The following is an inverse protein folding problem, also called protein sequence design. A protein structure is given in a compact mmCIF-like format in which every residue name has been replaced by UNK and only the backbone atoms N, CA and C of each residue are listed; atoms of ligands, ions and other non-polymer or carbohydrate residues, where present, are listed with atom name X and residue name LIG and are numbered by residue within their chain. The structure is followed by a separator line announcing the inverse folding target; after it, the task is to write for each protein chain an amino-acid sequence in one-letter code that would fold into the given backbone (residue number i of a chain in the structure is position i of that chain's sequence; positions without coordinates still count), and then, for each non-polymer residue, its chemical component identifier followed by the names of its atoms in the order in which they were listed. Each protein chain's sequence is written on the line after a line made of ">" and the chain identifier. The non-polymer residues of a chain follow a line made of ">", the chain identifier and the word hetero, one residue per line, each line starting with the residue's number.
data_IF_044875798111
#
_entry.id   IF_044875798111
#
_cell.length_a   1.000
_cell.length_b   1.000
_cell.length_c   1.000
_cell.angle_alpha   90.00
_cell.angle_beta   90.00
_cell.angle_gamma   90.00
#
_symmetry.space_group_name_H-M   'P 1'
#
loop_
_entity.id
_entity.type
_entity.pdbx_description
1 polymer ?
#
# COMPACT_ATOMS: atom_id res chain seq x y z
N UNK A 1 11.06 1.62 -2.76
CA UNK A 1 12.17 1.13 -3.88
C UNK A 1 11.05 1.02 -4.66
N UNK A 2 9.88 -0.07 -4.35
CA UNK A 2 8.94 -0.24 -5.44
C UNK A 2 8.17 0.83 -5.67
N UNK A 3 7.83 1.81 -5.27
CA UNK A 3 6.63 2.84 -6.04
C UNK A 3 7.48 3.71 -6.99
N UNK A 4 8.78 3.47 -7.40
CA UNK A 4 9.66 4.44 -8.00
C UNK A 4 9.47 4.18 -9.36
N UNK A 5 9.88 2.69 -9.59
CA UNK A 5 10.05 1.91 -10.45
C UNK A 5 8.51 1.45 -11.14
N UNK A 6 7.79 1.57 -10.77
CA UNK A 6 6.58 1.44 -10.90
C UNK A 6 5.53 2.56 -11.38
N UNK A 7 6.05 3.01 -11.05
CA UNK A 7 5.52 4.89 -11.50
C UNK A 7 6.05 5.21 -12.68
N UNK A 8 7.36 4.80 -13.18
CA UNK A 8 8.03 4.46 -14.10
C UNK A 8 7.86 3.85 -15.04
N UNK A 9 7.29 2.59 -14.87
CA UNK A 9 6.57 1.96 -15.68
C UNK A 9 4.93 2.72 -16.42
N UNK A 10 4.28 2.63 -15.07
CA UNK A 10 3.19 3.43 -15.43
C UNK A 10 2.94 4.62 -16.35
N UNK A 11 3.79 5.52 -16.05
CA UNK A 11 4.58 6.78 -17.07
C UNK A 11 5.08 6.57 -18.63
N UNK A 12 5.45 5.25 -18.60
CA UNK A 12 6.29 4.76 -20.16
C UNK A 12 4.75 4.46 -20.52
N UNK A 13 3.39 3.61 -19.87
CA UNK A 13 2.80 2.64 -20.63
C UNK A 13 1.67 3.51 -21.36
N UNK A 14 1.48 5.02 -20.22
CA UNK A 14 0.46 6.06 -20.36
C UNK A 14 0.92 6.56 -22.18
N UNK A 15 2.42 7.06 -21.77
CA UNK A 15 2.70 7.47 -22.81
C UNK A 15 2.92 6.59 -24.35
N UNK A 16 2.78 5.27 -24.00
CA UNK A 16 2.83 4.58 -25.40
C UNK A 16 1.54 4.12 -25.28
N UNK A 17 0.35 4.82 -24.88
CA UNK A 17 -0.96 4.77 -24.73
C UNK A 17 -1.40 2.41 -24.40
N UNK A 18 -0.74 2.46 -24.27
CA UNK A 18 -1.05 0.91 -23.77
C UNK A 18 -1.80 0.60 -22.23
N UNK A 19 -3.01 1.10 -22.38
CA UNK A 19 -3.73 1.39 -21.25
C UNK A 19 -4.37 -0.23 -20.66
N UNK A 20 -4.09 -1.27 -21.57
CA UNK A 20 -4.75 -2.51 -21.19
C UNK A 20 -3.93 -3.16 -20.42
N UNK A 21 -2.58 -2.73 -20.10
CA UNK A 21 -1.06 -3.13 -19.36
C UNK A 21 -1.62 -2.96 -17.80
N UNK A 22 -1.95 -1.81 -17.76
CA UNK A 22 -2.18 -1.18 -16.33
C UNK A 22 -2.54 -1.57 -15.27
N UNK A 23 -4.17 -2.42 -15.32
CA UNK A 23 -4.66 -2.80 -14.64
C UNK A 23 -4.07 -4.59 -13.74
N UNK A 24 -3.35 -5.58 -15.39
CA UNK A 24 -2.79 -6.28 -15.19
C UNK A 24 -1.11 -6.01 -14.29
N UNK A 25 -0.33 -5.05 -14.27
CA UNK A 25 0.50 -5.27 -13.37
C UNK A 25 -0.02 -4.14 -12.58
N UNK A 26 -0.80 -3.89 -12.07
CA UNK A 26 -1.24 -3.35 -10.51
C UNK A 26 -1.56 -4.62 -9.94
N UNK A 27 -2.71 -5.37 -10.16
CA UNK A 27 -2.63 -7.04 -9.68
C UNK A 27 -1.59 -7.69 -9.65
N UNK A 28 -0.59 -7.67 -10.35
CA UNK A 28 0.59 -8.43 -10.55
C UNK A 28 1.32 -7.74 -8.92
N UNK A 29 1.80 -6.58 -9.41
CA UNK A 29 2.69 -5.31 -8.04
C UNK A 29 1.71 -5.90 -6.82
N UNK A 30 0.58 -6.25 -6.56
CA UNK A 30 -0.37 -6.01 -5.25
C UNK A 30 0.21 -7.34 -5.14
N UNK A 31 -0.11 -8.67 -5.56
CA UNK A 31 0.35 -9.98 -5.42
C UNK A 31 1.62 -10.23 -5.12
N UNK A 32 2.70 -9.41 -5.69
CA UNK A 32 3.60 -9.71 -5.03
C UNK A 32 4.04 -8.95 -3.89
N UNK A 33 3.63 -7.71 -3.49
CA UNK A 33 3.67 -6.91 -2.15
C UNK A 33 3.07 -7.83 -1.12
N UNK A 34 1.58 -8.30 -1.08
CA UNK A 34 0.80 -9.16 -0.47
C UNK A 34 2.02 -10.50 -0.11
N UNK A 35 2.22 -10.87 -1.07
CA UNK A 35 2.75 -12.69 -0.78
C UNK A 35 4.38 -12.62 -0.12
N UNK A 36 4.98 -11.62 -0.50
CA UNK A 36 6.10 -11.13 0.56
C UNK A 36 5.96 -10.21 1.56
N UNK A 37 5.52 -9.38 1.74
CA UNK A 37 5.15 -9.03 3.12
C UNK A 37 4.07 -9.06 3.95
N UNK A 38 3.19 -9.37 3.64
CA UNK A 38 2.37 -10.51 4.47
C UNK A 38 3.22 -11.35 5.32
N UNK A 39 3.54 -12.67 4.91
CA UNK A 39 3.89 -13.64 5.77
C UNK A 39 5.37 -13.03 6.55
N UNK A 40 5.80 -11.99 6.23
CA UNK A 40 7.26 -11.14 6.71
C UNK A 40 6.73 -10.53 8.32
N UNK A 41 5.18 -9.46 7.86
CA UNK A 41 4.94 -9.14 8.94
C UNK A 41 4.15 -9.98 9.91
N UNK A 42 3.29 -11.19 9.44
CA UNK A 42 3.06 -12.06 10.17
C UNK A 42 4.05 -12.65 11.36
N UNK A 43 5.08 -13.50 10.54
CA UNK A 43 5.99 -13.77 11.62
C UNK A 43 6.91 -13.03 12.66
N UNK A 44 6.93 -11.64 12.24
CA UNK A 44 7.41 -10.41 13.12
C UNK A 44 6.55 -10.61 14.49
N UNK A 45 5.12 -10.20 13.85
CA UNK A 45 3.83 -10.27 15.02
C UNK A 45 3.92 -11.66 15.92
N UNK A 46 4.12 -12.27 15.44
CA UNK A 46 4.02 -13.96 16.50
C UNK A 46 5.09 -13.90 16.85
N UNK A 47 6.28 -13.77 16.67
CA UNK A 47 7.60 -13.50 17.52
C UNK A 47 7.46 -12.13 18.58
N UNK A 48 6.68 -11.06 18.37
CA UNK A 48 6.30 -10.61 19.23
C UNK A 48 5.60 -10.61 20.18
N UNK A 49 5.19 -12.00 20.73
CA UNK A 49 4.24 -12.64 21.37
C UNK A 49 2.77 -12.13 21.65
N UNK A 50 2.02 -11.82 20.17
CA UNK A 50 1.20 -10.67 20.28
C UNK A 50 -0.02 -11.92 20.21
N UNK A 51 -1.28 -11.68 20.49
CA UNK A 51 -2.59 -12.64 20.71
C UNK A 51 -2.63 -12.41 19.10
N UNK A 52 -3.49 -13.77 19.02
CA UNK A 52 -4.13 -14.00 17.75
C UNK A 52 -4.88 -13.15 17.02
N UNK A 53 -5.63 -12.15 17.65
CA UNK A 53 -6.63 -11.54 16.94
C UNK A 53 -5.95 -10.27 16.58
N UNK A 54 -4.61 -9.57 17.47
CA UNK A 54 -3.96 -8.30 17.57
C UNK A 54 -2.85 -8.76 16.04
N UNK A 55 -2.58 -10.13 15.68
CA UNK A 55 -2.23 -10.41 14.64
C UNK A 55 -2.82 -10.31 13.56
N UNK A 56 -4.04 -11.19 13.46
CA UNK A 56 -4.56 -11.19 12.66
C UNK A 56 -5.25 -9.62 12.07
N UNK A 57 -5.39 -8.57 12.66
CA UNK A 57 -5.79 -7.25 12.36
C UNK A 57 -4.42 -6.95 11.95
N UNK A 58 -3.32 -6.57 12.52
CA UNK A 58 -2.23 -6.15 12.63
C UNK A 58 -2.14 -6.76 10.72
N UNK A 59 -2.00 -8.02 10.16
CA UNK A 59 -1.83 -8.28 9.13
C UNK A 59 -2.50 -7.53 8.32
N UNK A 60 -4.38 -7.64 8.11
CA UNK A 60 -5.26 -7.15 7.39
C UNK A 60 -4.88 -5.27 7.47
N UNK A 61 -4.42 -4.93 8.22
CA UNK A 61 -3.76 -3.31 8.46
C UNK A 61 -2.54 -3.35 7.42
N UNK A 62 -1.76 -3.76 7.70
CA UNK A 62 -0.75 -4.00 6.55
C UNK A 62 -0.38 -4.09 5.27
N UNK A 63 -1.94 -5.44 4.77
CA UNK A 63 -2.36 -5.84 3.69
C UNK A 63 -2.92 -4.46 2.70
N UNK A 64 -3.75 -3.97 3.88
CA UNK A 64 -4.68 -2.62 3.07
C UNK A 64 -3.90 -1.44 3.22
N UNK A 65 -2.60 -1.44 3.97
CA UNK A 65 -2.01 0.14 3.66
C UNK A 65 -1.12 -0.49 2.21
N UNK A 66 -0.35 -1.64 2.39
CA UNK A 66 0.23 -2.22 1.07
C UNK A 66 -0.33 -1.90 -0.03
N UNK A 67 -1.49 -1.89 -0.23
CA UNK A 67 -2.55 -1.84 -1.43
C UNK A 67 -3.00 -0.52 -1.56
N UNK A 68 -3.35 0.43 -0.16
CA UNK A 68 -3.28 1.57 -0.89
C UNK A 68 -2.03 2.63 -1.12
N UNK A 69 -0.80 1.94 -1.00
CA UNK A 69 0.18 3.00 -1.10
C UNK A 69 0.59 2.34 -2.65
N UNK A 70 0.26 1.11 -3.08
CA UNK A 70 0.12 0.69 -4.34
C UNK A 70 -0.80 1.18 -5.44
N UNK A 71 -1.98 1.52 -5.17
CA UNK A 71 -3.02 2.60 -6.00
C UNK A 71 -2.35 3.74 -6.21
N UNK A 72 -2.11 4.53 -4.75
CA UNK A 72 -1.59 5.91 -4.77
C UNK A 72 -0.59 5.60 -5.93
N UNK A 73 0.69 5.02 -6.34
CA UNK A 73 1.34 5.01 -7.47
C UNK A 73 0.98 5.23 -8.68
N UNK A 74 0.00 4.29 -8.67
CA UNK A 74 -0.95 4.15 -10.09
C UNK A 74 -1.77 5.50 -10.45
N UNK A 75 -2.27 5.97 -9.61
CA UNK A 75 -3.37 7.37 -9.41
C UNK A 75 -2.31 8.69 -9.46
N UNK A 76 -1.04 8.68 -8.62
CA UNK A 76 -0.15 9.79 -8.96
C UNK A 76 0.36 9.71 -10.17
N UNK A 77 0.91 8.39 -11.16
CA UNK A 77 0.80 8.87 -12.52
C UNK A 77 0.13 9.09 -13.58
N UNK A 78 -1.21 9.18 -13.14
CA UNK A 78 -2.50 10.15 -13.94
C UNK A 78 -2.53 11.18 -13.31
N UNK A 79 -1.89 11.65 -12.02
CA UNK A 79 -1.96 12.83 -11.87
C UNK A 79 -3.55 13.58 -10.97
N UNK A 80 -3.98 12.44 -10.59
CA UNK A 80 -5.25 12.63 -10.29
C UNK A 80 -5.22 12.32 -8.49
N UNK A 81 -4.65 13.46 -8.16
CA UNK A 81 -4.13 13.60 -6.72
C UNK A 81 -5.73 14.46 -5.89
N UNK A 82 -6.44 15.12 -6.51
CA UNK A 82 -7.52 15.19 -6.30
C UNK A 82 -8.57 14.28 -5.42
N UNK A 83 -8.72 12.88 -6.18
CA UNK A 83 -9.10 11.42 -5.47
C UNK A 83 -8.43 11.03 -4.55
N UNK A 84 -6.95 11.13 -4.65
CA UNK A 84 -6.41 10.93 -3.37
C UNK A 84 -6.66 11.27 -1.79
N UNK A 85 -6.58 12.61 -2.42
CA UNK A 85 -6.89 13.25 -1.38
C UNK A 85 -8.97 13.15 -0.71
N UNK A 86 -9.02 12.87 -1.78
CA UNK A 86 -10.97 12.41 -0.82
C UNK A 86 -10.94 11.00 -0.28
N UNK A 87 -9.99 9.89 -1.03
CA UNK A 87 -9.54 8.95 -0.29
C UNK A 87 -9.24 9.21 0.90
N UNK A 88 -8.19 9.98 1.28
CA UNK A 88 -7.92 10.18 2.68
C UNK A 88 -8.53 10.69 3.67
N UNK A 89 -9.54 11.58 3.23
CA UNK A 89 -10.89 12.03 3.77
C UNK A 89 -11.77 11.23 4.44
N UNK A 90 -12.20 10.44 3.11
CA UNK A 90 -12.80 9.15 3.92
C UNK A 90 -12.35 8.13 5.07
N UNK A 91 -11.27 7.82 5.13
CA UNK A 91 -10.53 7.16 5.85
C UNK A 91 -10.35 7.49 7.09
N UNK A 92 -10.01 8.83 7.47
CA UNK A 92 -10.22 9.25 8.43
C UNK A 92 -11.62 9.62 9.05
N UNK A 93 -12.66 10.20 8.93
CA UNK A 93 -14.41 9.78 8.17
C UNK A 93 -14.50 8.81 8.80
N UNK A 94 -14.12 7.93 8.18
CA UNK A 94 -14.32 6.75 8.41
C UNK A 94 -13.90 5.92 10.28
N UNK A 95 -12.43 6.00 10.06
CA UNK A 95 -11.96 5.88 11.08
C UNK A 95 -12.25 6.57 12.34
N UNK A 96 -12.62 7.52 12.46
CA UNK A 96 -13.27 8.77 13.81
C UNK A 96 -14.61 8.74 14.06
N UNK A 97 -15.77 7.75 12.73
CA UNK A 97 -17.31 7.98 13.39
C UNK A 97 -16.55 6.59 14.17
N UNK A 98 -16.22 5.45 13.27
CA UNK A 98 -16.54 4.16 13.82
C UNK A 98 -15.37 3.88 15.37
N UNK A 99 -14.54 5.19 15.71
CA UNK A 99 -13.63 4.70 16.38
C UNK A 99 -14.20 5.40 17.55
N UNK A 100 -14.98 6.49 17.80
CA UNK A 100 -16.19 6.60 18.79
C UNK A 100 -17.09 6.13 18.84
N UNK A 101 -17.93 5.09 18.06
CA UNK A 101 -18.67 4.39 17.94
C UNK A 101 -18.18 3.28 18.77
N UNK A 102 -16.92 2.90 19.10
CA UNK A 102 -16.17 1.32 19.55
C UNK A 102 -15.96 1.83 20.51
N UNK A 103 -15.79 2.77 21.06
CA UNK A 103 -15.36 3.76 22.56
C UNK A 103 -16.72 3.74 23.03
N UNK A 104 -17.47 4.13 22.75
CA UNK A 104 -19.29 3.99 23.08
C UNK A 104 -19.66 2.91 23.45
N UNK A 105 -18.91 1.33 22.59
CA UNK A 105 -19.54 0.31 22.92
C UNK A 105 -18.62 -0.54 23.80
N UNK A 106 -17.44 -0.19 24.47
CA UNK A 106 -16.29 -0.51 24.82
C UNK A 106 -15.66 -1.53 24.17
N UNK A 107 -15.26 -1.68 23.43
CA UNK A 107 -15.09 -2.87 22.67
C UNK A 107 -13.34 -2.87 22.69
N UNK A 108 -12.80 -4.07 23.21
CA UNK A 108 -11.66 -4.38 23.18
C UNK A 108 -10.55 -4.02 22.39
N UNK A 109 -10.81 -3.97 21.31
CA UNK A 109 -10.04 -4.37 19.97
C UNK A 109 -10.78 -3.07 18.97
N UNK A 110 -11.55 -2.50 19.11
CA UNK A 110 -12.36 -1.34 18.79
C UNK A 110 -11.96 -0.27 17.91
N UNK A 111 -11.06 1.08 18.38
CA UNK A 111 -9.81 1.25 18.06
C UNK A 111 -9.26 0.94 16.65
N UNK A 112 -8.78 -0.68 16.64
CA UNK A 112 -7.95 -1.09 16.47
C UNK A 112 -8.38 -0.98 14.76
N UNK A 113 -10.09 -1.59 14.91
CA UNK A 113 -10.92 -2.13 14.10
C UNK A 113 -11.18 -1.04 13.10
N UNK A 114 -11.40 0.20 13.88
CA UNK A 114 -11.42 1.49 13.41
C UNK A 114 -10.43 2.03 11.98
N UNK A 115 -9.19 1.71 12.99
CA UNK A 115 -8.84 2.13 11.85
C UNK A 115 -8.41 1.15 10.16
N UNK A 116 -8.48 0.09 10.49
CA UNK A 116 -8.56 -1.27 9.31
C UNK A 116 -10.29 -1.13 8.69
N UNK A 117 -11.10 -0.65 9.31
CA UNK A 117 -12.19 -0.12 8.22
C UNK A 117 -11.98 1.16 7.49
N UNK A 118 -11.29 1.96 8.44
CA UNK A 118 -10.97 3.48 7.26
C UNK A 118 -10.31 3.46 6.05
N UNK A 119 -9.33 2.40 6.67
CA UNK A 119 -8.25 2.26 5.07
C UNK A 119 -8.66 1.32 4.48
N UNK A 120 -9.71 0.27 4.92
CA UNK A 120 -10.13 -0.59 3.78
C UNK A 120 -11.27 -0.12 3.08
N UNK A 121 -11.99 0.84 3.60
CA UNK A 121 -12.47 1.80 2.50
C UNK A 121 -12.04 3.00 1.88
N UNK A 122 -10.92 3.28 1.87
CA UNK A 122 -9.85 4.04 0.71
C UNK A 122 -9.43 3.02 0.02
N UNK A 123 -8.91 1.95 0.70
CA UNK A 123 -8.43 0.88 -0.47
C UNK A 123 -9.61 0.98 -1.89
N UNK A 124 -10.61 0.12 -0.96
CA UNK A 124 -11.77 0.14 -2.20
C UNK A 124 -12.52 0.89 -2.74
N UNK A 125 -12.31 2.47 -2.65
CA UNK A 125 -12.71 3.43 -3.46
C UNK A 125 -11.50 3.95 -4.24
N UNK A 126 -9.96 3.47 -4.04
CA UNK A 126 -9.14 3.87 -4.25
C UNK A 126 -8.99 3.03 -5.77
N UNK A 127 -9.08 1.45 -5.05
CA UNK A 127 -9.05 0.72 -6.19
C UNK A 127 -10.42 0.68 -7.46
N UNK A 128 -11.30 0.83 -6.99
CA UNK A 128 -12.79 1.47 -7.96
C UNK A 128 -12.25 2.41 -9.18
N UNK A 129 -11.62 3.64 -8.47
CA UNK A 129 -11.07 4.56 -9.43
C UNK A 129 -9.76 3.83 -10.49
N UNK A 130 -9.31 3.02 -10.10
CA UNK A 130 -8.54 2.55 -10.76
C UNK A 130 -9.22 1.68 -12.66
N UNK A 131 -10.01 0.83 -11.65
CA UNK A 131 -11.06 0.12 -12.42
C UNK A 131 -11.87 1.15 -13.59
N UNK A 132 -12.41 2.48 -13.11
CA UNK A 132 -12.84 3.49 -13.84
C UNK A 132 -12.20 4.29 -14.76
N UNK A 133 -10.83 4.23 -14.83
CA UNK A 133 -9.96 4.81 -15.74
C UNK A 133 -9.14 4.30 -16.43
N UNK A 134 -9.40 2.59 -16.28
CA UNK A 134 -8.43 1.73 -17.10
C UNK A 134 -9.41 0.56 -17.47
N UNK A 135 -9.13 0.24 -19.05
CA UNK A 135 -9.86 -0.94 -19.15
C UNK A 135 -9.64 -2.47 -18.07
N UNK A 136 -10.89 -3.08 -17.53
CA UNK A 136 -10.31 -4.11 -16.83
C UNK A 136 -9.94 -5.12 -17.76
N UNK A 137 -8.93 -5.63 -17.20
CA UNK A 137 -8.55 -7.02 -17.79
C UNK A 137 -7.80 -7.73 -16.44
N UNK A 138 -8.20 -8.94 -16.17
CA UNK A 138 -8.33 -9.74 -14.81
C UNK A 138 -6.79 -10.35 -15.48
N UNK A 139 -5.72 -10.48 -16.27
CA UNK A 139 -4.86 -11.03 -16.45
C UNK A 139 -4.05 -10.33 -15.58
N UNK A 140 -3.24 -11.19 -14.61
CA UNK A 140 -1.80 -10.74 -14.21
C UNK A 140 -0.53 -10.78 -15.37
N UNK A 141 -0.08 -9.09 -15.48
CA UNK A 141 1.18 -9.08 -15.79
C UNK A 141 2.26 -8.42 -14.98
N UNK A 142 3.72 -9.55 -15.24
CA UNK A 142 5.06 -9.22 -14.24
C UNK A 142 5.72 -8.34 -14.98
N UNK A 143 5.40 -7.71 -16.64
CA UNK A 143 5.79 -7.06 -17.76
C UNK A 143 7.27 -6.02 -16.55
N UNK A 144 6.12 -5.18 -15.69
CA UNK A 144 6.95 -4.09 -15.04
C UNK A 144 8.30 -4.68 -13.78
N UNK A 145 8.68 -6.03 -13.97
CA UNK A 145 9.57 -6.41 -13.33
C UNK A 145 10.93 -5.98 -14.15
N UNK A 146 10.38 -6.09 -15.61
CA UNK A 146 11.91 -6.08 -17.02
C UNK A 146 12.48 -4.56 -16.42
N UNK A 147 11.41 -3.31 -15.72
CA UNK A 147 11.84 -1.88 -15.47
C UNK A 147 12.79 -2.18 -14.67
N UNK A 148 12.85 -2.90 -13.36
CA UNK A 148 13.82 -3.20 -12.39
C UNK A 148 15.38 -3.17 -12.96
N UNK A 149 15.52 -4.22 -14.41
CA UNK A 149 16.72 -3.96 -14.58
C UNK A 149 16.94 -2.96 -15.45
N UNK A 150 16.34 -2.61 -16.50
CA UNK A 150 16.54 -1.10 -17.26
C UNK A 150 16.86 0.06 -16.62
N UNK A 151 16.26 0.17 -15.23
CA UNK A 151 16.18 1.14 -14.52
C UNK A 151 16.65 0.91 -12.89
N UNK A 152 17.81 0.21 -12.91
CA UNK A 152 18.63 -0.13 -11.84
C UNK A 152 18.82 1.13 -10.88
N UNK A 153 19.11 1.98 -11.39
CA UNK A 153 19.62 3.14 -10.36
C UNK A 153 18.40 3.54 -9.68
N UNK A 154 16.97 3.99 -10.50
CA UNK A 154 15.94 4.33 -9.95
C UNK A 154 15.77 3.55 -8.47
N UNK A 155 15.81 1.84 -8.91
CA UNK A 155 15.76 0.98 -7.85
C UNK A 155 16.74 1.32 -6.57
N UNK A 156 18.08 1.69 -6.73
CA UNK A 156 18.85 1.91 -5.80
C UNK A 156 18.35 3.15 -5.32
N UNK A 157 18.07 4.34 -6.04
CA UNK A 157 17.84 5.76 -5.35
C UNK A 157 16.86 5.13 -4.45
N UNK A 158 15.50 4.46 -4.88
CA UNK A 158 14.37 4.16 -3.89
C UNK A 158 14.91 3.54 -2.51
N UNK A 159 15.66 2.41 -2.95
CA UNK A 159 16.52 1.64 -1.65
C UNK A 159 17.15 2.72 -0.67
N UNK A 160 17.92 3.96 -1.40
CA UNK A 160 18.51 4.98 -0.09
C UNK A 160 18.06 5.73 0.65
N UNK A 161 17.00 5.99 0.10
CA UNK A 161 15.51 7.17 0.53
C UNK A 161 14.70 6.07 1.76
N UNK A 162 14.87 5.21 1.52
CA UNK A 162 14.38 4.09 2.13
C UNK A 162 15.45 3.78 3.24
N UNK A 163 16.21 3.75 3.22
CA UNK A 163 18.02 3.73 4.64
C UNK A 163 17.67 4.88 4.91
N UNK A 164 17.62 6.14 4.40
CA UNK A 164 17.59 7.51 5.11
C UNK A 164 16.68 7.60 5.77
N UNK A 165 15.16 7.39 5.15
CA UNK A 165 13.98 7.69 6.29
C UNK A 165 13.83 6.89 7.32
N UNK A 166 14.46 5.57 7.57
CA UNK A 166 14.85 4.82 8.61
C UNK A 166 15.80 5.06 9.54
N UNK A 167 17.11 5.46 9.07
CA UNK A 167 18.07 5.43 9.84
C UNK A 167 18.18 6.04 11.40
N UNK A 168 17.38 6.95 11.07
CA UNK A 168 17.27 7.51 12.82
C UNK A 168 16.56 6.70 13.39
N UNK A 169 15.81 5.59 12.99
CA UNK A 169 15.11 4.63 13.94
C UNK A 169 16.03 3.54 14.20
N UNK A 170 17.12 3.20 12.94
CA UNK A 170 18.53 2.46 13.26
C UNK A 170 19.36 2.79 14.49
N UNK A 171 19.53 4.44 14.01
CA UNK A 171 20.83 4.55 15.19
C UNK A 171 19.94 4.65 16.36
N UNK A 172 18.68 5.27 16.64
CA UNK A 172 18.42 4.85 18.19
C UNK A 172 18.08 3.74 18.82
N UNK A 173 17.90 2.76 17.97
CA UNK A 173 18.04 1.16 18.07
C UNK A 173 19.20 0.60 18.60
N UNK A 174 20.44 0.82 17.96
CA UNK A 174 21.98 0.53 17.74
C UNK A 174 22.81 1.64 18.66
N UNK A 175 22.21 2.61 19.03
CA UNK A 175 23.09 4.21 19.14
C UNK A 175 23.41 3.87 20.70
N UNK A 176 24.38 4.22 21.46
CA UNK A 176 24.28 4.14 22.86
C UNK A 176 23.69 4.98 23.30
N UNK A 177 23.23 4.56 24.80
CA UNK A 177 22.24 4.76 25.58
C UNK A 177 23.17 5.69 26.11
#
# INVERSE_FOLDING_TARGET
>A
LFSLVVTRFVADMLYEKKFETIIPSFYASSALMLIIGTPLYAIYLALASRSLAEVAMGVLLFGELCLVWNVITYLTAIKSYKEIIKGFFLAIGVTVVSGLLSIFLHQKYGIFLSVCLGYGGMMFWMVRLIHDYFPSNLKMSFEFLKWFDQFSDLAKTGLYMLVALFAHIIINWFGPI
#
